data_IF_323298883332
#
_entry.id   IF_323298883332
#
_cell.length_a   1.000
_cell.length_b   1.000
_cell.length_c   1.000
_cell.angle_alpha   90.00
_cell.angle_beta   90.00
_cell.angle_gamma   90.00
#
_symmetry.space_group_name_H-M   'P 1'
#
loop_
_entity.id
_entity.type
_entity.pdbx_description
1 polymer ?
#
# COMPACT_ATOMS: atom_id res chain seq x y z
N UNK A 1 -45.37 -8.74 42.59
CA UNK A 1 -44.83 -9.05 41.20
C UNK A 1 -44.74 -7.87 40.55
N UNK A 2 -44.96 -6.70 40.35
CA UNK A 2 -44.93 -5.12 39.65
C UNK A 2 -43.51 -5.09 39.57
N UNK A 3 -42.57 -5.11 40.44
CA UNK A 3 -41.14 -4.20 40.58
C UNK A 3 -40.51 -5.55 39.73
N UNK A 4 -40.62 -6.27 39.66
CA UNK A 4 -39.54 -7.22 38.71
C UNK A 4 -40.22 -6.88 37.11
N UNK A 5 -41.38 -6.72 36.87
CA UNK A 5 -41.53 -6.51 35.49
C UNK A 5 -41.24 -5.15 34.59
N UNK A 6 -41.50 -3.79 36.10
CA UNK A 6 -40.51 -2.81 35.85
C UNK A 6 -39.25 -2.74 35.61
N UNK A 7 -38.13 -3.37 36.53
CA UNK A 7 -36.91 -3.58 36.22
C UNK A 7 -36.39 -4.25 35.24
N UNK A 8 -37.60 -5.76 34.37
CA UNK A 8 -36.63 -5.79 32.86
C UNK A 8 -36.87 -5.02 31.94
N UNK A 9 -38.19 -4.07 32.22
CA UNK A 9 -38.56 -3.26 31.41
C UNK A 9 -37.69 -2.19 31.04
N UNK A 10 -36.77 -1.96 32.24
CA UNK A 10 -35.51 -0.64 32.28
C UNK A 10 -34.56 -1.34 31.85
N UNK A 11 -34.20 -2.30 31.90
CA UNK A 11 -32.97 -3.29 32.00
C UNK A 11 -33.15 -3.76 30.03
N UNK A 12 -34.33 -3.69 29.69
CA UNK A 12 -34.33 -4.41 28.19
C UNK A 12 -34.44 -3.31 27.38
N UNK A 13 -33.86 -2.22 27.21
CA UNK A 13 -33.41 -1.24 26.61
C UNK A 13 -32.13 -1.22 25.21
N UNK A 14 -31.78 -1.10 24.37
CA UNK A 14 -30.86 -0.70 23.76
C UNK A 14 -29.61 -0.63 24.15
N UNK A 15 -28.42 -0.89 23.91
CA UNK A 15 -27.31 -1.03 24.49
C UNK A 15 -26.29 -0.45 23.80
N UNK A 16 -26.31 0.79 23.42
CA UNK A 16 -25.13 1.80 22.50
C UNK A 16 -23.65 1.45 23.02
N UNK A 17 -22.92 1.17 24.23
CA UNK A 17 -21.87 1.00 24.52
C UNK A 17 -21.51 -0.73 23.67
N UNK A 18 -22.77 -1.56 24.33
CA UNK A 18 -22.27 -3.25 23.47
C UNK A 18 -22.60 -3.39 22.01
N UNK A 19 -23.32 -2.21 20.93
CA UNK A 19 -23.16 -2.42 19.86
C UNK A 19 -21.67 -2.19 19.12
N UNK A 20 -21.57 -0.20 19.42
CA UNK A 20 -20.72 0.35 19.03
C UNK A 20 -19.15 -0.54 19.09
N UNK A 21 -18.84 -1.33 20.40
CA UNK A 21 -17.73 -1.64 21.24
C UNK A 21 -17.78 -2.91 21.02
N UNK A 22 -18.91 -3.98 20.88
CA UNK A 22 -19.03 -5.16 20.57
C UNK A 22 -17.83 -5.92 22.02
N UNK A 23 -16.65 -6.60 21.69
CA UNK A 23 -16.29 -7.74 22.46
C UNK A 23 -15.84 -6.81 23.37
N UNK A 24 -14.92 -5.62 22.96
CA UNK A 24 -14.79 -5.17 24.01
C UNK A 24 -15.52 -4.30 25.63
N UNK A 25 -17.00 -3.93 24.84
CA UNK A 25 -17.41 -3.69 26.14
C UNK A 25 -18.30 -5.33 26.29
N UNK A 26 -18.23 -6.46 26.43
CA UNK A 26 -18.37 -7.82 26.47
C UNK A 26 -17.68 -8.20 27.48
N UNK A 27 -15.94 -7.89 27.16
CA UNK A 27 -15.03 -8.14 27.99
C UNK A 27 -15.14 -7.62 29.47
N UNK A 28 -15.49 -6.19 29.27
CA UNK A 28 -15.91 -5.21 30.33
C UNK A 28 -16.96 -5.41 31.19
N UNK A 29 -18.09 -6.15 30.39
CA UNK A 29 -18.95 -6.56 31.30
C UNK A 29 -18.85 -8.39 31.79
N UNK A 30 -18.10 -8.81 31.50
CA UNK A 30 -17.95 -10.40 31.31
C UNK A 30 -19.34 -10.94 30.51
N UNK A 31 -19.68 -10.66 29.55
CA UNK A 31 -20.35 -11.50 28.36
C UNK A 31 -19.38 -11.66 27.58
N UNK A 32 -18.33 -12.90 27.48
CA UNK A 32 -17.69 -13.29 26.98
C UNK A 32 -18.33 -14.08 25.65
N UNK A 33 -19.53 -14.17 25.11
CA UNK A 33 -20.23 -14.92 23.85
C UNK A 33 -19.99 -13.30 22.65
N UNK A 34 -19.78 -12.07 23.30
CA UNK A 34 -19.34 -11.34 22.95
C UNK A 34 -18.08 -11.29 22.05
N UNK A 35 -17.40 -12.42 21.98
CA UNK A 35 -15.98 -12.24 21.38
C UNK A 35 -16.56 -13.11 19.90
N UNK A 36 -17.49 -14.02 19.97
CA UNK A 36 -17.91 -14.08 18.63
C UNK A 36 -17.96 -12.70 17.28
N UNK A 37 -17.77 -11.75 18.08
CA UNK A 37 -17.62 -10.62 17.07
C UNK A 37 -16.48 -10.42 16.37
N UNK A 38 -15.62 -11.14 17.08
CA UNK A 38 -14.05 -10.87 16.13
C UNK A 38 -14.24 -11.75 14.89
N UNK A 39 -15.35 -12.72 14.63
CA UNK A 39 -15.49 -13.67 13.54
C UNK A 39 -15.69 -13.06 12.29
N UNK A 40 -15.23 -12.29 10.78
CA UNK A 40 -15.35 -11.75 9.69
C UNK A 40 -17.19 -12.33 9.94
N UNK A 41 -17.99 -11.47 9.17
CA UNK A 41 -19.25 -12.05 8.63
C UNK A 41 -20.27 -12.25 10.01
N UNK A 42 -19.87 -12.75 11.30
CA UNK A 42 -20.38 -12.46 12.35
C UNK A 42 -20.59 -11.70 13.18
N UNK A 43 -19.72 -10.68 13.08
CA UNK A 43 -19.40 -9.77 13.58
C UNK A 43 -20.72 -8.68 14.20
N UNK A 44 -21.56 -8.03 12.85
CA UNK A 44 -22.56 -7.53 12.83
C UNK A 44 -23.73 -7.93 13.07
N UNK A 45 -24.06 -9.73 13.02
CA UNK A 45 -25.32 -10.14 13.55
C UNK A 45 -24.87 -9.77 15.51
N UNK A 46 -23.96 -10.24 15.51
CA UNK A 46 -23.28 -9.95 17.39
C UNK A 46 -23.25 -8.79 17.56
N UNK A 47 -23.26 -7.73 17.01
CA UNK A 47 -23.22 -6.03 17.08
C UNK A 47 -24.75 -6.22 17.68
N UNK A 48 -25.43 -6.18 16.59
CA UNK A 48 -26.80 -6.57 16.68
C UNK A 48 -27.28 -6.72 17.94
N UNK A 49 -27.17 -8.17 18.24
CA UNK A 49 -27.19 -8.95 19.24
C UNK A 49 -27.09 -8.42 20.69
N UNK A 50 -26.07 -8.22 20.70
CA UNK A 50 -25.31 -7.69 21.69
C UNK A 50 -26.30 -6.17 22.10
N UNK A 51 -26.50 -5.43 20.93
CA UNK A 51 -27.21 -4.42 21.32
C UNK A 51 -28.89 -4.58 21.83
N UNK A 52 -29.19 -5.42 21.35
CA UNK A 52 -30.81 -5.74 21.90
C UNK A 52 -30.49 -6.35 23.34
N UNK A 53 -29.93 -7.60 23.42
CA UNK A 53 -29.97 -8.12 24.99
C UNK A 53 -28.75 -8.08 25.65
N UNK A 54 -27.67 -6.99 25.45
CA UNK A 54 -26.50 -6.34 25.79
C UNK A 54 -26.85 -6.32 27.39
N UNK A 55 -27.48 -5.20 27.46
CA UNK A 55 -28.10 -5.15 28.54
C UNK A 55 -28.82 -6.13 29.50
N UNK A 56 -29.56 -6.77 28.83
CA UNK A 56 -30.57 -7.76 29.95
C UNK A 56 -29.28 -8.98 30.41
N UNK A 57 -28.15 -9.28 29.53
CA UNK A 57 -27.20 -9.97 30.29
C UNK A 57 -25.85 -9.32 31.38
N UNK A 58 -25.84 -8.83 30.75
CA UNK A 58 -25.05 -7.61 31.82
C UNK A 58 -25.62 -7.20 33.39
N UNK A 59 -26.78 -6.84 33.04
CA UNK A 59 -27.83 -6.61 34.33
C UNK A 59 -28.27 -8.67 35.08
N UNK A 60 -28.41 -9.55 34.54
CA UNK A 60 -28.54 -10.85 34.58
C UNK A 60 -27.22 -10.94 35.65
N UNK A 61 -25.65 -11.14 35.13
CA UNK A 61 -24.83 -10.94 35.65
C UNK A 61 -24.22 -10.40 36.68
N UNK A 62 -24.30 -8.78 36.85
CA UNK A 62 -24.05 -8.26 37.84
C UNK A 62 -25.69 -8.17 38.82
N UNK A 63 -25.50 -8.57 39.72
CA UNK A 63 -26.44 -9.01 40.64
C UNK A 63 -26.54 -7.87 42.04
N UNK A 64 -25.04 -7.58 42.23
CA UNK A 64 -24.49 -6.91 43.19
C UNK A 64 -24.97 -5.37 43.07
N UNK A 65 -25.40 -4.79 41.87
CA UNK A 65 -25.31 -3.28 41.47
C UNK A 65 -27.36 -2.73 41.33
N UNK A 66 -27.22 -1.46 42.20
CA UNK A 66 -28.62 -1.02 42.25
C UNK A 66 -28.91 -0.66 40.40
N UNK A 67 -30.42 -0.67 39.77
CA UNK A 67 -30.61 -0.04 38.47
C UNK A 67 -29.75 1.08 38.33
N UNK A 68 -29.56 2.24 38.98
CA UNK A 68 -29.14 3.74 38.82
C UNK A 68 -27.86 3.24 38.59
N UNK A 69 -26.95 2.59 39.33
CA UNK A 69 -25.63 2.72 38.85
C UNK A 69 -25.39 1.63 37.96
N UNK A 70 -26.18 0.48 37.50
CA UNK A 70 -26.39 -0.20 36.21
C UNK A 70 -26.45 0.70 34.96
N UNK A 71 -27.13 1.69 34.74
CA UNK A 71 -27.48 2.56 33.93
C UNK A 71 -26.44 3.83 33.69
N UNK A 72 -25.87 4.12 34.76
CA UNK A 72 -24.83 5.13 34.92
C UNK A 72 -23.63 3.88 34.23
N UNK A 73 -23.18 2.95 34.07
CA UNK A 73 -22.08 2.31 33.77
C UNK A 73 -22.56 2.43 32.68
N UNK A 74 -23.36 1.93 32.04
CA UNK A 74 -24.28 1.81 30.87
C UNK A 74 -23.72 2.38 29.74
N UNK A 75 -24.48 4.12 30.67
CA UNK A 75 -24.48 5.41 29.74
C UNK A 75 -22.78 5.46 29.56
N UNK A 76 -21.95 5.35 30.49
CA UNK A 76 -20.35 5.58 30.42
C UNK A 76 -19.72 4.72 29.09
N UNK A 77 -20.22 3.72 28.57
CA UNK A 77 -20.01 2.70 27.84
C UNK A 77 -20.26 2.96 26.50
N UNK A 78 -21.30 3.56 26.34
CA UNK A 78 -22.01 4.22 25.55
C UNK A 78 -21.33 5.59 25.04
N UNK A 79 -21.00 6.51 25.61
CA UNK A 79 -20.13 7.50 25.46
C UNK A 79 -19.16 6.95 25.11
N UNK A 80 -18.22 5.66 25.62
CA UNK A 80 -16.61 5.68 25.01
C UNK A 80 -17.02 4.83 23.82
N UNK A 81 -18.00 3.87 23.55
CA UNK A 81 -18.16 3.87 21.80
C UNK A 81 -18.62 4.68 21.27
N UNK A 82 -19.26 6.01 21.11
CA UNK A 82 -19.31 7.02 20.22
C UNK A 82 -17.71 7.63 20.16
N UNK A 83 -16.76 7.93 21.73
CA UNK A 83 -15.37 8.75 21.34
C UNK A 83 -14.79 7.69 20.37
N UNK A 84 -14.83 6.66 20.55
CA UNK A 84 -13.52 5.58 19.72
C UNK A 84 -14.06 5.50 18.42
N UNK A 85 -15.31 5.86 18.20
CA UNK A 85 -15.78 5.71 16.72
C UNK A 85 -15.12 6.86 15.92
N UNK A 86 -15.29 8.07 16.49
CA UNK A 86 -14.85 9.55 15.95
C UNK A 86 -13.49 9.37 16.39
N UNK A 87 -12.93 8.76 17.10
CA UNK A 87 -10.90 8.60 17.05
C UNK A 87 -10.62 7.85 15.55
N UNK A 88 -11.21 6.85 15.74
CA UNK A 88 -11.02 5.88 14.28
C UNK A 88 -11.29 6.15 13.04
N UNK A 89 -12.36 7.00 13.14
CA UNK A 89 -13.05 7.67 12.03
C UNK A 89 -11.72 9.07 11.38
N UNK A 90 -11.85 10.05 12.33
CA UNK A 90 -10.86 10.77 12.10
C UNK A 90 -9.35 10.03 11.79
N UNK A 91 -8.75 9.30 12.51
CA UNK A 91 -7.71 8.30 12.01
C UNK A 91 -7.67 7.61 11.06
N UNK A 92 -9.11 6.99 10.42
CA UNK A 92 -9.03 6.39 9.21
C UNK A 92 -8.61 7.75 7.93
N UNK A 93 -9.06 8.88 8.21
CA UNK A 93 -8.86 9.99 6.94
C UNK A 93 -7.62 10.44 6.90
N UNK A 94 -6.79 10.31 8.17
CA UNK A 94 -5.79 11.01 8.25
C UNK A 94 -4.44 9.85 7.48
N UNK A 95 -4.98 8.61 7.83
CA UNK A 95 -4.50 7.71 7.21
C UNK A 95 -4.40 7.52 5.53
N UNK A 96 -5.43 7.50 5.12
CA UNK A 96 -5.98 7.39 3.72
C UNK A 96 -5.21 8.50 3.00
N UNK A 97 -5.27 9.95 3.50
CA UNK A 97 -4.60 11.22 2.87
C UNK A 97 -3.02 10.60 2.46
N UNK A 98 -2.79 10.11 3.22
CA UNK A 98 -0.88 9.98 3.23
C UNK A 98 -0.48 8.96 2.34
N UNK A 99 -1.71 7.34 2.36
CA UNK A 99 -1.67 6.91 1.22
C UNK A 99 -1.59 7.57 -0.05
N UNK A 100 -2.24 8.36 -0.12
CA UNK A 100 -2.62 9.06 -1.35
C UNK A 100 -1.56 10.07 -1.65
N UNK A 101 -1.38 10.84 -0.67
CA UNK A 101 0.06 11.85 -0.64
C UNK A 101 1.88 10.62 -1.32
N UNK A 102 1.23 9.82 -0.96
CA UNK A 102 2.56 8.80 -1.36
C UNK A 102 2.38 8.06 -2.43
N UNK A 103 0.96 8.05 -3.13
CA UNK A 103 0.59 7.02 -4.10
C UNK A 103 1.00 8.33 -5.47
N UNK A 104 1.07 9.47 -5.00
CA UNK A 104 1.35 10.63 -6.10
C UNK A 104 2.78 10.78 -6.33
N UNK A 105 3.12 10.81 -4.85
CA UNK A 105 4.83 10.65 -5.50
C UNK A 105 5.49 9.73 -6.37
N UNK A 106 4.82 8.35 -5.37
CA UNK A 106 4.78 7.52 -6.52
C UNK A 106 5.17 7.35 -7.95
N UNK A 107 3.98 8.14 -8.57
CA UNK A 107 3.61 7.75 -9.78
C UNK A 107 4.68 9.23 -10.84
N UNK A 108 4.86 10.11 -9.33
CA UNK A 108 5.82 10.95 -10.89
C UNK A 108 7.10 10.63 -10.18
N UNK A 109 7.55 9.99 -9.65
CA UNK A 109 8.97 9.29 -9.65
C UNK A 109 8.72 8.21 -10.85
N UNK A 110 7.62 6.97 -10.88
CA UNK A 110 7.88 6.37 -12.11
C UNK A 110 7.65 6.79 -13.07
N UNK A 111 6.82 8.25 -13.62
CA UNK A 111 7.12 8.27 -15.17
C UNK A 111 8.13 8.87 -15.55
N UNK A 112 8.68 9.75 -13.92
CA UNK A 112 10.21 10.78 -14.63
C UNK A 112 11.34 9.45 -15.06
N UNK A 113 11.32 8.20 -14.10
CA UNK A 113 12.28 7.34 -14.32
C UNK A 113 11.72 6.41 -15.66
N UNK A 114 10.62 6.26 -15.73
CA UNK A 114 10.24 5.82 -17.28
C UNK A 114 10.43 6.58 -18.64
N UNK A 115 10.33 7.90 -18.66
CA UNK A 115 10.88 8.66 -19.49
C UNK A 115 12.53 8.53 -19.60
N UNK A 116 13.22 8.23 -18.94
CA UNK A 116 14.86 7.56 -18.38
C UNK A 116 15.00 6.86 -19.27
N UNK A 117 14.17 5.87 -19.06
CA UNK A 117 14.71 4.25 -19.64
C UNK A 117 14.49 4.66 -21.39
N UNK A 118 13.51 5.10 -21.65
CA UNK A 118 12.66 5.09 -23.07
C UNK A 118 14.16 5.81 -23.73
N UNK A 119 14.67 6.81 -22.88
CA UNK A 119 15.80 7.77 -23.89
C UNK A 119 17.16 6.37 -23.59
N UNK A 120 17.21 5.93 -22.88
CA UNK A 120 18.59 4.70 -22.70
C UNK A 120 18.57 4.04 -23.59
N UNK A 121 16.46 3.31 -24.12
CA UNK A 121 16.54 2.19 -25.28
C UNK A 121 16.66 2.77 -26.72
N UNK A 122 16.37 4.13 -26.56
CA UNK A 122 16.91 4.36 -28.13
C UNK A 122 18.50 5.31 -28.55
N UNK A 123 19.12 5.42 -26.92
CA UNK A 123 20.74 5.53 -27.29
C UNK A 123 21.19 4.29 -27.42
N UNK A 124 20.88 2.90 -26.61
CA UNK A 124 21.33 1.91 -27.18
C UNK A 124 21.04 1.55 -28.43
N UNK A 125 19.75 1.53 -28.95
CA UNK A 125 19.60 1.28 -30.55
C UNK A 125 20.30 2.36 -31.37
N UNK A 126 21.07 3.26 -31.08
CA UNK A 126 21.69 3.75 -31.73
C UNK A 126 23.22 3.47 -31.99
N UNK A 127 23.85 3.34 -30.65
CA UNK A 127 25.08 2.82 -30.12
C UNK A 127 25.37 1.53 -31.13
N UNK A 128 24.12 0.50 -31.33
CA UNK A 128 23.97 -0.65 -32.16
C UNK A 128 24.24 -0.79 -33.78
N UNK A 129 23.56 0.55 -34.07
CA UNK A 129 23.58 1.37 -35.48
C UNK A 129 24.99 1.23 -35.51
N UNK A 130 25.54 2.46 -34.81
CA UNK A 130 27.19 2.97 -34.87
C UNK A 130 28.15 1.99 -35.62
N UNK A 131 27.68 0.74 -34.44
CA UNK A 131 28.92 0.04 -34.14
C UNK A 131 28.79 -0.85 -35.39
N UNK A 132 27.74 -1.27 -35.71
CA UNK A 132 27.65 -2.01 -37.35
C UNK A 132 28.38 -1.36 -38.21
N UNK A 133 27.99 0.15 -38.41
CA UNK A 133 28.82 1.05 -39.52
C UNK A 133 30.38 1.55 -39.10
N UNK A 134 30.85 1.37 -37.86
CA UNK A 134 32.18 1.36 -37.74
C UNK A 134 32.79 0.17 -36.76
N UNK A 135 32.95 -1.04 -37.54
CA UNK A 135 33.12 -2.61 -37.38
C UNK A 135 33.80 -2.86 -36.16
N UNK A 136 32.58 -2.58 -35.58
CA UNK A 136 32.24 -3.25 -34.06
C UNK A 136 32.65 -2.20 -33.40
N UNK A 137 33.05 -1.17 -33.51
CA UNK A 137 34.12 -0.19 -32.49
C UNK A 137 32.92 0.84 -31.61
N UNK A 138 33.09 0.98 -30.46
CA UNK A 138 32.43 2.09 -29.72
C UNK A 138 32.49 3.13 -30.15
N UNK A 139 31.37 4.45 -29.86
CA UNK A 139 30.95 5.89 -30.30
C UNK A 139 32.18 6.32 -28.99
N UNK A 140 33.03 7.28 -28.79
CA UNK A 140 33.56 7.90 -27.96
C UNK A 140 32.80 8.50 -27.14
N UNK A 141 31.56 9.95 -27.69
CA UNK A 141 30.85 10.12 -26.93
C UNK A 141 29.60 10.22 -27.52
N UNK A 142 28.17 10.30 -26.72
CA UNK A 142 27.08 10.50 -27.15
C UNK A 142 27.02 11.30 -28.46
N UNK A 143 27.63 12.61 -28.29
CA UNK A 143 27.63 13.74 -29.32
C UNK A 143 28.14 12.76 -30.29
N UNK A 144 29.17 12.03 -30.73
CA UNK A 144 29.09 11.46 -32.02
C UNK A 144 28.01 10.37 -32.76
N UNK A 145 26.46 10.19 -31.91
CA UNK A 145 25.59 9.34 -32.68
C UNK A 145 24.45 10.39 -33.36
N UNK A 146 25.14 11.56 -33.11
CA UNK A 146 24.24 12.94 -33.56
C UNK A 146 25.11 13.39 -35.14
N UNK A 147 24.17 14.04 -36.03
CA UNK A 147 22.20 13.28 -35.83
C UNK A 147 22.24 11.78 -36.52
N UNK A 148 23.01 11.66 -37.50
CA UNK A 148 23.08 10.45 -37.70
C UNK A 148 22.19 9.02 -37.52
N UNK A 149 22.51 8.90 -36.47
CA UNK A 149 22.07 7.47 -35.49
C UNK A 149 21.25 8.30 -34.37
N UNK A 150 20.97 9.36 -34.17
CA UNK A 150 20.38 10.16 -33.32
C UNK A 150 19.69 11.73 -33.24
N UNK A 151 18.49 11.63 -34.24
CA UNK A 151 17.96 13.05 -34.28
C UNK A 151 18.94 13.99 -33.17
N UNK A 152 18.37 13.76 -32.10
CA UNK A 152 18.99 14.78 -31.50
C UNK A 152 19.35 14.31 -29.65
N UNK A 153 20.59 15.49 -29.59
CA UNK A 153 20.75 14.50 -28.21
C UNK A 153 19.26 15.32 -27.32
N UNK A 154 18.97 14.24 -26.28
CA UNK A 154 17.68 14.75 -25.59
C UNK A 154 17.96 16.48 -24.94
N UNK A 155 17.54 17.05 -24.76
CA UNK A 155 17.85 18.58 -24.66
C UNK A 155 17.72 18.71 -22.95
N UNK A 156 17.00 17.86 -22.21
CA UNK A 156 17.23 17.76 -20.69
C UNK A 156 18.22 17.21 -19.98
N UNK A 157 19.14 17.08 -21.09
CA UNK A 157 20.50 16.16 -20.50
C UNK A 157 21.65 16.83 -20.26
N UNK A 158 21.68 17.79 -19.15
CA UNK A 158 23.39 17.98 -18.57
C UNK A 158 24.07 16.87 -18.77
N UNK A 159 25.29 16.64 -19.51
CA UNK A 159 26.01 15.65 -19.45
C UNK A 159 26.10 14.96 -18.08
N UNK A 160 25.73 14.50 -16.99
CA UNK A 160 26.07 14.55 -15.90
C UNK A 160 24.87 13.55 -15.28
N UNK A 161 24.05 13.40 -16.05
CA UNK A 161 22.66 12.63 -16.08
C UNK A 161 22.75 11.29 -17.18
N UNK A 162 23.49 10.89 -18.07
CA UNK A 162 23.31 9.89 -18.90
C UNK A 162 24.68 9.88 -19.06
N UNK A 163 25.73 8.70 -18.39
CA UNK A 163 26.74 8.64 -18.87
C UNK A 163 27.63 7.49 -19.74
N UNK A 164 27.56 7.56 -21.04
CA UNK A 164 28.69 6.75 -21.84
C UNK A 164 29.81 5.85 -21.18
N UNK A 165 30.29 5.00 -20.86
CA UNK A 165 31.10 4.02 -20.38
C UNK A 165 31.78 3.21 -21.04
N UNK A 166 33.15 2.90 -21.09
CA UNK A 166 33.54 1.93 -22.05
C UNK A 166 34.38 0.93 -20.76
N UNK A 167 34.07 -0.45 -21.06
CA UNK A 167 34.72 -2.01 -20.60
C UNK A 167 34.94 -2.51 -21.29
N UNK A 168 36.49 -3.29 -21.33
CA UNK A 168 36.56 -4.54 -21.61
C UNK A 168 36.52 -4.94 -23.49
N UNK A 169 36.03 -3.46 -24.16
CA UNK A 169 36.15 -4.04 -25.37
C UNK A 169 34.40 -3.21 -25.81
N UNK A 170 33.82 -3.39 -25.09
CA UNK A 170 32.18 -2.77 -25.26
C UNK A 170 32.08 -1.21 -24.38
N UNK A 171 30.47 -0.99 -24.59
CA UNK A 171 30.68 0.14 -24.52
C UNK A 171 28.84 -0.10 -23.40
N UNK A 172 28.80 0.94 -22.60
CA UNK A 172 27.77 1.10 -21.59
C UNK A 172 26.87 1.93 -21.27
N UNK A 173 25.57 2.51 -21.54
CA UNK A 173 25.19 3.83 -21.00
C UNK A 173 24.49 3.76 -19.39
N UNK A 174 25.40 4.17 -18.55
CA UNK A 174 24.27 4.55 -17.41
C UNK A 174 23.17 5.83 -16.80
N UNK A 175 22.25 5.38 -16.80
CA UNK A 175 21.46 6.38 -15.72
C UNK A 175 21.33 6.72 -14.23
N UNK A 176 21.56 7.78 -13.86
CA UNK A 176 20.56 7.85 -12.27
C UNK A 176 19.22 7.60 -11.98
N UNK A 177 18.36 6.72 -11.71
CA UNK A 177 16.72 6.54 -11.06
C UNK A 177 16.55 7.11 -9.88
N UNK A 178 15.54 7.34 -9.97
CA UNK A 178 15.27 8.18 -8.38
C UNK A 178 14.63 7.01 -7.64
N UNK A 179 13.97 5.86 -7.96
CA UNK A 179 13.69 4.75 -7.51
C UNK A 179 14.73 3.59 -8.02
N UNK A 180 15.77 2.90 -6.90
CA UNK A 180 16.65 2.12 -6.81
C UNK A 180 16.41 0.97 -7.06
N UNK A 181 15.38 0.31 -7.00
CA UNK A 181 15.11 -1.04 -7.04
C UNK A 181 14.63 -1.49 -8.80
N UNK A 182 14.57 -0.86 -9.67
CA UNK A 182 14.47 -1.28 -10.61
C UNK A 182 15.83 -2.05 -11.25
N UNK A 183 15.90 -2.94 -11.30
CA UNK A 183 16.95 -4.04 -11.35
C UNK A 183 16.98 -4.75 -12.94
N UNK A 184 16.01 -3.92 -13.42
CA UNK A 184 15.30 -4.26 -15.30
C UNK A 184 16.53 -3.38 -15.86
N UNK A 185 17.75 -2.12 -15.22
CA UNK A 185 17.63 -1.45 -15.92
C UNK A 185 20.18 -2.08 -16.04
N UNK A 186 19.79 -3.13 -14.74
CA UNK A 186 21.06 -3.79 -14.35
C UNK A 186 21.29 -5.27 -14.76
N UNK A 187 20.11 -6.06 -15.19
CA UNK A 187 19.82 -7.44 -15.71
C UNK A 187 20.24 -7.54 -17.35
N UNK A 188 20.19 -6.55 -18.16
CA UNK A 188 20.63 -6.82 -19.40
C UNK A 188 22.26 -6.84 -19.78
N UNK A 189 23.18 -7.24 -18.86
CA UNK A 189 24.22 -7.58 -18.73
C UNK A 189 24.21 -9.16 -18.45
N UNK A 190 24.77 -9.63 -19.58
CA UNK A 190 25.56 -10.78 -20.28
C UNK A 190 26.74 -10.31 -21.01
N UNK A 191 27.77 -10.25 -20.66
CA UNK A 191 29.33 -10.33 -21.07
C UNK A 191 29.84 -11.68 -21.95
N UNK A 192 28.69 -12.29 -21.85
CA UNK A 192 29.64 -13.74 -22.62
C UNK A 192 28.37 -14.36 -23.36
N UNK A 193 27.35 -14.24 -23.66
CA UNK A 193 26.16 -14.22 -24.87
C UNK A 193 25.37 -13.14 -25.95
N UNK A 194 26.06 -13.12 -26.68
CA UNK A 194 25.82 -12.42 -27.67
C UNK A 194 24.30 -12.56 -28.50
N UNK A 195 23.40 -11.53 -27.85
CA UNK A 195 21.85 -11.93 -28.47
C UNK A 195 21.23 -10.23 -28.69
N UNK A 196 20.70 -10.56 -29.86
CA UNK A 196 19.50 -9.40 -30.26
C UNK A 196 18.64 -8.67 -29.35
N UNK A 197 17.99 -8.04 -29.01
CA UNK A 197 16.85 -7.84 -27.89
C UNK A 197 15.60 -8.08 -29.45
N UNK A 198 14.83 -8.82 -29.70
CA UNK A 198 13.72 -8.58 -30.35
C UNK A 198 12.59 -8.19 -29.39
N UNK A 199 11.85 -6.59 -29.63
CA UNK A 199 10.96 -6.36 -28.72
C UNK A 199 9.33 -6.15 -29.38
N UNK A 200 9.20 -7.36 -29.57
CA UNK A 200 7.58 -8.42 -29.89
C UNK A 200 7.61 -9.42 -28.50
N UNK A 201 8.05 -9.26 -27.72
CA UNK A 201 7.56 -9.92 -26.84
C UNK A 201 6.63 -9.21 -25.54
N UNK A 202 5.43 -9.58 -25.86
CA UNK A 202 4.07 -9.09 -24.93
C UNK A 202 3.91 -9.72 -23.47
N UNK A 203 4.82 -10.33 -23.07
CA UNK A 203 5.17 -10.79 -21.67
C UNK A 203 5.55 -10.55 -20.75
N UNK A 204 5.78 -9.39 -19.46
CA UNK A 204 6.81 -8.87 -18.90
C UNK A 204 6.71 -9.75 -17.41
N UNK A 205 6.15 -10.52 -17.35
CA UNK A 205 5.49 -11.09 -15.86
C UNK A 205 6.66 -12.13 -15.28
N UNK A 206 7.98 -12.50 -16.07
CA UNK A 206 8.92 -13.36 -15.29
C UNK A 206 10.02 -13.37 -15.42
N UNK A 207 10.87 -12.43 -14.89
CA UNK A 207 12.54 -12.36 -14.37
C UNK A 207 13.22 -11.77 -13.51
N UNK A 208 13.09 -12.99 -12.35
CA UNK A 208 13.82 -12.74 -11.13
C UNK A 208 14.93 -13.87 -11.17
N UNK A 209 16.07 -12.98 -10.69
CA UNK A 209 17.38 -14.21 -10.24
C UNK A 209 17.84 -13.59 -9.05
N UNK A 210 17.94 -15.01 -8.56
CA UNK A 210 18.71 -14.64 -7.14
C UNK A 210 20.14 -14.62 -7.25
N UNK A 211 20.93 -14.11 -6.19
CA UNK A 211 22.87 -13.87 -6.48
C UNK A 211 22.85 -15.54 -6.42
N UNK A 212 24.27 -15.32 -7.44
CA UNK A 212 25.41 -15.85 -6.27
C UNK A 212 26.41 -15.39 -6.95
#
# INVERSE_FOLDING_TARGET
MQEDSTIKREVRKWNWGAFLLTFIWGVGNGIYISLLAIIPGVNIIMAVILGIKGNEWAWRKNKCLTITEFKKQQKLWAKWGVVSIVIISIASVLLVRQIVINSEKEDEINYRDTKKITVVQEIVSAINHYRIDHNQSCPKSISELVPEYLKQVPESISGTEFILNHYSGGCYISVSLERSNNIFLSDDYDPNNGNYYDLESEDISNLIFYNE
#
